data_IF_441161959000
#
_entry.id   IF_441161959000
#
_cell.length_a   1.000
_cell.length_b   1.000
_cell.length_c   1.000
_cell.angle_alpha   90.00
_cell.angle_beta   90.00
_cell.angle_gamma   90.00
#
_symmetry.space_group_name_H-M   'P 1'
#
loop_
_entity.id
_entity.type
_entity.pdbx_description
1 polymer ?
#
# COMPACT_ATOMS: atom_id res chain seq x y z
N UNK A 1 17.80 14.27 -10.45
CA UNK A 1 16.37 13.68 -10.04
C UNK A 1 16.50 13.71 -11.27
N UNK A 2 16.98 13.36 -12.54
CA UNK A 2 16.20 12.90 -13.95
C UNK A 2 16.45 11.35 -13.68
N UNK A 3 17.12 10.82 -13.09
CA UNK A 3 16.57 9.06 -12.91
C UNK A 3 15.34 8.93 -11.93
N UNK A 4 15.05 9.79 -11.36
CA UNK A 4 13.86 9.45 -10.66
C UNK A 4 12.76 9.58 -11.51
N UNK A 5 12.45 10.86 -12.50
CA UNK A 5 11.66 10.95 -13.47
C UNK A 5 11.65 10.23 -14.09
N UNK A 6 12.54 9.56 -14.43
CA UNK A 6 12.41 8.38 -15.39
C UNK A 6 12.13 6.80 -15.14
N UNK A 7 12.35 7.47 -13.77
CA UNK A 7 11.43 5.87 -12.86
C UNK A 7 9.88 5.94 -12.72
N UNK A 8 9.76 6.84 -12.34
CA UNK A 8 8.27 7.44 -12.68
C UNK A 8 7.68 7.74 -13.98
N UNK A 9 8.13 8.20 -14.85
CA UNK A 9 7.42 7.64 -16.32
C UNK A 9 7.35 6.10 -16.94
N UNK A 10 8.49 5.55 -16.65
CA UNK A 10 8.43 4.00 -16.74
C UNK A 10 7.36 3.28 -16.06
N UNK A 11 7.09 3.78 -14.54
CA UNK A 11 6.41 2.89 -14.02
C UNK A 11 4.78 3.21 -15.01
N UNK A 12 4.24 4.47 -14.77
CA UNK A 12 3.02 4.82 -15.30
C UNK A 12 3.07 4.48 -16.73
N UNK A 13 3.93 4.44 -17.74
CA UNK A 13 3.53 3.64 -19.20
C UNK A 13 3.68 2.21 -19.05
N UNK A 14 4.20 1.77 -18.36
CA UNK A 14 3.37 0.12 -17.87
C UNK A 14 2.18 0.13 -17.53
N UNK A 15 1.45 1.00 -16.58
CA UNK A 15 0.40 0.85 -15.74
C UNK A 15 -1.13 1.32 -16.65
N UNK A 16 -1.78 0.05 -16.62
CA UNK A 16 -3.05 0.13 -17.33
C UNK A 16 -4.35 0.78 -16.01
N UNK A 17 -4.75 1.41 -16.84
CA UNK A 17 -5.95 2.07 -15.87
C UNK A 17 -7.14 1.32 -15.40
N UNK A 18 -7.56 -0.08 -16.13
CA UNK A 18 -8.32 -1.40 -15.55
C UNK A 18 -7.62 -1.56 -14.68
N UNK A 19 -6.14 -1.64 -14.09
CA UNK A 19 -5.42 -2.09 -13.69
C UNK A 19 -5.44 -1.93 -12.22
N UNK A 20 -5.36 -0.64 -12.24
CA UNK A 20 -5.44 0.13 -10.82
C UNK A 20 -7.05 0.41 -10.52
N UNK A 21 -7.97 0.66 -11.38
CA UNK A 21 -9.09 0.87 -11.23
C UNK A 21 -9.59 -0.73 -10.05
N UNK A 22 -9.34 -1.76 -10.84
CA UNK A 22 -9.51 -2.82 -9.85
C UNK A 22 -9.17 -3.09 -8.27
N UNK A 23 -7.62 -2.84 -8.11
CA UNK A 23 -6.96 -2.24 -7.12
C UNK A 23 -7.67 -1.47 -6.71
N UNK A 24 -8.39 -0.39 -6.86
CA UNK A 24 -9.04 0.23 -5.77
C UNK A 24 -10.24 -0.18 -5.68
N UNK A 25 -11.24 -1.00 -6.45
CA UNK A 25 -12.22 -1.88 -6.21
C UNK A 25 -12.18 -2.42 -4.71
N UNK A 26 -11.25 -3.37 -5.17
CA UNK A 26 -11.05 -4.63 -4.00
C UNK A 26 -10.62 -3.95 -3.36
N UNK A 27 -10.00 -2.70 -2.70
CA UNK A 27 -9.59 -1.85 -1.65
C UNK A 27 -10.74 -1.25 -0.61
N UNK A 28 -12.10 -1.13 -1.71
CA UNK A 28 -13.19 -0.73 -1.24
C UNK A 28 -14.31 -1.58 -0.44
N UNK A 29 -13.62 -3.38 -1.24
CA UNK A 29 -14.84 -4.15 -0.74
C UNK A 29 -13.86 -5.08 0.11
N UNK A 30 -12.88 -5.14 0.26
CA UNK A 30 -12.17 -5.71 1.21
C UNK A 30 -12.85 -5.50 2.80
N UNK A 31 -12.85 -6.29 3.91
CA UNK A 31 -13.41 -6.55 4.73
C UNK A 31 -12.22 -5.98 5.67
N UNK A 32 -11.13 -6.25 6.03
CA UNK A 32 -9.65 -5.39 6.20
C UNK A 32 -8.50 -5.55 4.75
N UNK A 33 -7.96 -4.48 5.08
CA UNK A 33 -6.74 -4.47 3.84
C UNK A 33 -5.72 -4.27 4.96
N UNK A 34 -4.56 -5.19 4.62
CA UNK A 34 -3.27 -5.23 5.29
C UNK A 34 -2.22 -4.94 4.68
N UNK A 35 -1.76 -3.58 4.80
CA UNK A 35 -0.41 -3.21 3.70
C UNK A 35 1.13 -3.81 5.03
N UNK A 36 1.87 -4.44 4.39
CA UNK A 36 2.48 -5.31 4.30
C UNK A 36 3.96 -5.06 3.66
N UNK A 37 4.68 -4.22 4.44
CA UNK A 37 6.37 -3.82 4.23
C UNK A 37 7.07 -4.31 4.80
N UNK A 38 8.45 -3.62 4.44
CA UNK A 38 9.89 -3.38 5.24
C UNK A 38 11.09 -2.65 4.98
N UNK A 39 11.59 -2.39 5.78
CA UNK A 39 12.94 -1.62 5.33
C UNK A 39 12.10 -0.40 4.10
N UNK A 40 13.34 -0.34 2.94
CA UNK A 40 13.23 1.03 2.32
C UNK A 40 11.69 0.90 1.72
N UNK A 41 10.36 -0.13 1.77
CA UNK A 41 9.32 -0.37 1.58
C UNK A 41 8.56 0.05 2.61
N UNK A 42 8.58 0.39 4.21
CA UNK A 42 7.85 0.95 5.16
C UNK A 42 7.19 2.60 4.75
N UNK A 43 7.94 3.33 4.21
CA UNK A 43 7.79 4.46 4.07
C UNK A 43 6.72 4.81 3.08
N UNK A 44 6.53 3.87 2.16
CA UNK A 44 5.62 3.78 1.21
C UNK A 44 4.00 3.39 1.67
N UNK A 45 4.55 1.86 2.75
CA UNK A 45 3.66 1.80 3.48
C UNK A 45 2.95 2.33 3.66
N UNK A 46 3.10 2.89 5.39
CA UNK A 46 3.18 3.99 6.37
C UNK A 46 2.31 5.43 5.10
N UNK A 47 2.89 5.78 4.49
CA UNK A 47 1.88 6.89 3.49
C UNK A 47 0.56 6.44 3.48
N UNK A 48 0.52 4.64 2.43
CA UNK A 48 -0.52 3.72 2.11
C UNK A 48 -2.04 4.25 3.03
N UNK A 49 -1.18 3.60 4.45
CA UNK A 49 -1.91 3.15 5.77
C UNK A 49 -2.29 4.77 6.28
N UNK A 50 -1.58 5.83 6.39
CA UNK A 50 -2.30 6.81 6.74
C UNK A 50 -3.17 7.76 6.12
N UNK A 51 -3.20 7.66 4.93
CA UNK A 51 -4.26 8.30 3.95
C UNK A 51 -5.51 7.48 3.87
N UNK A 52 -5.59 6.30 3.31
CA UNK A 52 -6.42 5.37 3.25
C UNK A 52 -6.98 4.84 4.97
N UNK A 53 -6.30 5.13 5.67
CA UNK A 53 -7.14 5.03 7.04
C UNK A 53 -7.76 6.22 7.37
N UNK A 54 -8.01 7.59 6.18
CA UNK A 54 -8.79 8.49 6.60
C UNK A 54 -10.13 8.46 5.73
N UNK A 55 -10.12 7.05 4.96
CA UNK A 55 -11.28 7.04 4.10
C UNK A 55 -11.80 5.11 4.75
N UNK A 56 -10.97 4.62 5.61
CA UNK A 56 -12.05 3.47 5.72
C UNK A 56 -11.44 3.45 7.07
N UNK A 57 -12.16 2.11 8.12
CA UNK A 57 -11.71 1.89 9.81
C UNK A 57 -10.90 0.50 9.31
N UNK A 58 -10.67 0.05 8.16
CA UNK A 58 -10.35 -1.32 7.92
C UNK A 58 -8.65 -1.31 7.74
N UNK A 59 -7.82 -0.77 7.87
CA UNK A 59 -6.86 -0.91 7.57
C UNK A 59 -5.84 -0.86 8.46
N UNK A 60 -4.72 -1.45 8.25
CA UNK A 60 -3.81 -2.28 9.17
C UNK A 60 -2.55 -2.21 8.42
N UNK A 61 -1.12 -1.43 9.19
CA UNK A 61 0.02 -1.78 9.15
C UNK A 61 0.95 -2.64 9.26
N UNK A 62 1.01 -3.33 8.85
CA UNK A 62 2.21 -4.62 9.02
C UNK A 62 3.27 -4.60 8.92
N UNK A 63 4.52 -4.42 10.23
CA UNK A 63 5.50 -4.09 9.88
C UNK A 63 6.47 -5.62 9.89
N UNK A 64 6.90 -6.40 8.48
CA UNK A 64 7.09 -7.83 8.35
C UNK A 64 8.41 -8.12 9.42
N UNK A 65 8.82 -7.27 9.78
CA UNK A 65 10.53 -7.34 10.41
C UNK A 65 9.74 -7.72 11.69
N UNK A 66 8.66 -7.55 12.51
CA UNK A 66 8.36 -8.10 13.51
C UNK A 66 7.30 -9.15 13.59
N UNK A 67 8.07 -10.40 13.12
CA UNK A 67 7.68 -11.85 13.18
C UNK A 67 6.69 -12.20 14.02
N UNK A 68 6.75 -11.79 15.24
CA UNK A 68 5.45 -12.27 16.25
C UNK A 68 4.61 -11.50 16.30
N UNK A 69 4.91 -10.27 15.55
CA UNK A 69 3.48 -9.18 16.04
C UNK A 69 2.43 -9.95 14.25
N UNK A 70 2.56 -10.22 13.23
CA UNK A 70 2.17 -10.43 12.24
C UNK A 70 1.70 -11.68 12.36
N UNK A 71 2.60 -12.33 12.92
CA UNK A 71 1.91 -14.15 13.19
C UNK A 71 0.71 -14.76 14.13
N UNK A 72 0.15 -13.40 14.72
CA UNK A 72 -0.92 -13.34 15.57
C UNK A 72 -2.65 -12.60 15.03
N UNK A 73 -2.18 -12.05 13.50
CA UNK A 73 -2.81 -11.80 12.41
C UNK A 73 -3.02 -12.42 11.92
N UNK A 74 -2.70 -13.46 11.00
CA UNK A 74 -2.49 -14.66 10.09
C UNK A 74 -3.47 -15.53 10.37
N UNK A 75 -4.06 -16.21 11.57
CA UNK A 75 -5.64 -16.69 12.18
C UNK A 75 -6.61 -16.27 11.86
N UNK A 76 -6.80 -15.12 11.63
CA UNK A 76 -7.56 -13.88 11.93
C UNK A 76 -7.99 -13.57 9.91
N UNK A 77 -7.10 -13.55 8.88
CA UNK A 77 -7.16 -13.47 7.51
C UNK A 77 -8.23 -14.70 6.97
N UNK A 78 -8.85 -14.10 5.85
CA UNK A 78 -9.72 -14.76 5.41
C UNK A 78 -9.53 -14.21 3.57
N UNK A 79 -10.69 -14.56 3.15
CA UNK A 79 -10.84 -14.43 1.24
C UNK A 79 -11.49 -12.68 1.33
N UNK A 80 -12.07 -12.77 2.65
CA UNK A 80 -12.81 -11.21 2.34
C UNK A 80 -11.38 -10.25 2.37
N UNK A 81 -10.42 -10.28 2.86
CA UNK A 81 -9.50 -9.58 3.22
C UNK A 81 -8.56 -9.06 1.82
N UNK A 82 -7.90 -8.04 2.20
CA UNK A 82 -6.68 -7.33 1.11
C UNK A 82 -5.47 -7.71 1.63
N UNK A 83 -4.66 -7.93 0.99
CA UNK A 83 -2.84 -7.66 0.98
C UNK A 83 -2.49 -6.74 -0.59
N UNK A 84 -1.85 -5.43 0.56
CA UNK A 84 -1.02 -4.32 -0.35
C UNK A 84 0.61 -4.47 0.35
N UNK A 85 1.29 -5.61 -0.45
CA UNK A 85 2.73 -5.51 0.01
C UNK A 85 3.71 -4.77 -1.09
N UNK A 86 4.71 -4.21 -0.76
CA UNK A 86 5.17 -3.60 -1.12
C UNK A 86 7.07 -4.47 -0.82
N UNK A 87 7.52 -4.94 -1.46
CA UNK A 87 9.27 -5.40 -1.42
C UNK A 87 9.81 -5.06 -2.77
N UNK A 88 11.25 -4.51 -2.64
CA UNK A 88 11.61 -4.26 -3.78
C UNK A 88 13.13 -5.30 -3.67
N UNK A 89 14.73 -5.05 -4.89
CA UNK A 89 15.79 -5.88 -5.09
C UNK A 89 16.23 -5.86 -3.45
N UNK A 90 16.79 -6.83 -3.49
CA UNK A 90 16.90 -7.82 -2.19
C UNK A 90 16.00 -8.21 -0.86
N UNK A 91 14.73 -8.47 -1.80
CA UNK A 91 13.42 -9.00 -1.18
C UNK A 91 13.58 -9.51 0.29
N UNK A 92 13.18 -8.80 1.53
CA UNK A 92 13.36 -9.35 2.32
C UNK A 92 12.11 -10.43 2.89
N UNK A 93 13.00 -11.52 3.01
CA UNK A 93 12.07 -12.68 3.42
C UNK A 93 10.49 -12.66 3.67
N UNK A 94 10.91 -11.83 4.88
CA UNK A 94 10.12 -11.45 6.47
C UNK A 94 8.25 -10.95 5.77
N UNK A 95 8.35 -10.23 4.48
CA UNK A 95 7.67 -9.92 3.44
C UNK A 95 7.09 -11.09 3.10
N UNK A 96 7.51 -12.01 2.37
CA UNK A 96 7.46 -12.79 1.15
C UNK A 96 6.76 -13.96 2.17
N UNK A 97 7.03 -14.13 3.28
CA UNK A 97 6.61 -15.18 4.56
C UNK A 97 5.59 -14.77 4.93
N UNK A 98 5.31 -13.47 5.26
CA UNK A 98 3.90 -12.93 5.61
C UNK A 98 2.94 -13.10 4.53
N UNK A 99 2.88 -12.44 3.40
CA UNK A 99 2.43 -12.44 2.20
C UNK A 99 2.01 -14.10 1.68
N UNK A 100 2.82 -14.84 2.01
CA UNK A 100 2.29 -16.32 1.96
C UNK A 100 1.49 -16.95 2.78
N UNK A 101 1.90 -16.59 4.22
CA UNK A 101 0.79 -16.67 5.28
C UNK A 101 -0.59 -16.20 4.83
N UNK A 102 -0.80 -15.04 4.55
CA UNK A 102 -2.01 -14.56 4.20
C UNK A 102 -2.75 -15.00 3.16
N UNK A 103 -2.13 -15.49 1.84
CA UNK A 103 -2.25 -15.90 0.71
C UNK A 103 -2.91 -17.33 0.99
N UNK A 104 -2.24 -17.84 1.84
CA UNK A 104 -2.55 -19.17 1.95
C UNK A 104 -4.00 -19.42 2.75
N UNK A 105 -4.84 -17.93 3.51
CA UNK A 105 -5.73 -17.90 4.16
C UNK A 105 -6.84 -17.50 3.58
N UNK A 106 -6.60 -17.30 2.04
CA UNK A 106 -7.46 -16.72 0.74
C UNK A 106 -7.20 -15.40 0.76
N UNK A 107 -6.46 -14.27 1.61
CA UNK A 107 -6.59 -13.13 0.87
C UNK A 107 -6.35 -12.57 -0.71
N UNK A 108 -6.85 -11.67 -1.02
CA UNK A 108 -6.61 -10.95 -2.11
C UNK A 108 -5.16 -10.36 -2.21
N UNK A 109 -4.03 -10.25 -2.77
CA UNK A 109 -2.47 -9.78 -2.73
C UNK A 109 -2.55 -8.75 -3.96
N UNK A 110 -2.15 -7.58 -3.26
CA UNK A 110 -1.40 -6.81 -4.72
C UNK A 110 -0.36 -6.52 -4.35
N UNK A 111 0.42 -6.97 -4.94
CA UNK A 111 2.04 -6.19 -5.01
C UNK A 111 2.33 -5.21 -5.68
N UNK A 112 3.57 -4.48 -5.36
CA UNK A 112 3.92 -3.37 -5.58
C UNK A 112 5.43 -4.08 -5.49
N UNK A 113 6.45 -4.25 -6.31
CA UNK A 113 7.90 -4.14 -6.66
C UNK A 113 7.93 -3.88 -8.00
N UNK A 114 9.39 -4.26 -8.46
CA UNK A 114 9.95 -3.52 -9.25
C UNK A 114 9.89 -4.33 -10.94
N UNK A 115 9.05 -5.22 -10.82
CA UNK A 115 9.13 -6.14 -12.06
C UNK A 115 8.25 -7.84 -11.47
N UNK A 116 7.74 -7.75 -12.48
CA UNK A 116 7.10 -9.62 -13.22
C UNK A 116 8.27 -10.53 -12.54
N UNK A 117 9.55 -10.83 -12.02
CA UNK A 117 10.28 -11.04 -11.78
C UNK A 117 10.92 -11.48 -10.86
N UNK A 118 10.16 -10.35 -9.84
CA UNK A 118 10.21 -10.23 -8.69
C UNK A 118 9.78 -11.37 -7.94
N UNK A 119 9.98 -11.86 -6.48
CA UNK A 119 9.76 -12.83 -5.85
C UNK A 119 8.10 -12.87 -5.29
N UNK A 120 7.63 -11.15 -5.32
CA UNK A 120 6.47 -11.07 -4.91
C UNK A 120 5.36 -11.47 -5.87
N UNK A 121 5.79 -11.46 -6.80
CA UNK A 121 4.77 -11.70 -8.28
C UNK A 121 4.22 -13.58 -7.52
N UNK A 122 4.60 -14.37 -7.54
CA UNK A 122 4.24 -15.59 -7.14
C UNK A 122 3.16 -15.74 -6.29
N UNK A 123 3.28 -14.62 -5.97
CA UNK A 123 1.76 -14.29 -4.54
C UNK A 123 0.54 -13.55 -4.66
N UNK A 124 1.29 -12.75 -5.73
CA UNK A 124 0.46 -11.72 -6.36
C UNK A 124 -0.92 -12.08 -7.04
N UNK A 125 -2.54 -11.42 -6.67
CA UNK A 125 -3.21 -11.78 -7.83
C UNK A 125 -3.15 -10.23 -8.67
N UNK A 126 -2.84 -9.05 -8.60
CA UNK A 126 -2.25 -8.01 -9.16
C UNK A 126 -1.07 -7.70 -8.85
N UNK A 127 -0.05 -7.73 -9.75
CA UNK A 127 0.82 -6.86 -9.42
C UNK A 127 0.94 -5.28 -9.91
N UNK A 128 1.58 -4.60 -9.37
CA UNK A 128 1.55 -3.20 -9.69
C UNK A 128 3.15 -3.12 -9.78
N UNK A 129 4.16 -2.96 -11.14
CA UNK A 129 5.11 -2.86 -11.36
C UNK A 129 5.73 -1.07 -10.96
N UNK A 130 6.85 -0.67 -10.53
CA UNK A 130 7.64 0.20 -10.24
C UNK A 130 8.49 0.12 -10.06
N UNK A 131 9.50 0.76 -10.96
CA UNK A 131 10.70 1.58 -11.54
C UNK A 131 11.69 1.81 -10.38
N UNK A 132 12.53 1.05 -9.56
CA UNK A 132 12.94 1.61 -8.44
C UNK A 132 14.68 1.83 -8.35
N UNK A 133 15.17 2.22 -9.94
CA UNK A 133 16.57 2.39 -10.19
C UNK A 133 17.38 3.36 -9.55
N UNK A 134 18.57 4.13 -8.57
CA UNK A 134 18.87 5.04 -7.78
C UNK A 134 20.39 4.80 -8.32
N UNK A 135 20.96 6.10 -8.38
CA UNK A 135 22.28 6.53 -8.50
C UNK A 135 23.28 5.92 -7.32
N UNK A 136 22.46 5.91 -5.80
CA UNK A 136 22.85 6.01 -4.53
C UNK A 136 22.78 3.74 -4.28
N UNK A 137 23.19 3.71 -3.03
CA UNK A 137 23.04 2.36 -2.50
C UNK A 137 21.89 1.64 -2.45
N UNK A 138 20.73 2.45 -2.24
CA UNK A 138 19.29 2.02 -2.34
C UNK A 138 18.61 1.52 -3.13
N UNK A 139 17.53 1.43 -3.19
CA UNK A 139 16.31 1.10 -4.40
C UNK A 139 15.43 2.48 -3.97
N UNK A 140 14.88 3.22 -4.78
CA UNK A 140 14.44 4.66 -4.35
C UNK A 140 12.90 4.07 -4.62
N UNK A 141 12.33 4.40 -3.71
CA UNK A 141 10.96 4.73 -3.35
C UNK A 141 9.95 4.98 -4.06
N UNK A 142 10.83 6.77 -4.96
CA UNK A 142 9.25 7.55 -5.52
C UNK A 142 8.75 7.60 -6.24
N UNK A 143 8.46 6.31 -6.89
CA UNK A 143 7.39 5.95 -7.98
C UNK A 143 6.72 5.39 -7.47
N UNK A 144 7.01 4.49 -6.30
CA UNK A 144 5.68 3.27 -5.70
C UNK A 144 5.15 4.82 -4.77
N UNK A 145 5.33 5.45 -3.99
CA UNK A 145 5.48 6.60 -3.64
C UNK A 145 4.08 7.79 -4.61
N UNK A 146 4.18 7.82 -5.91
CA UNK A 146 3.49 8.67 -7.03
C UNK A 146 2.30 7.44 -6.84
N UNK A 147 2.60 6.05 -7.02
CA UNK A 147 1.74 5.34 -7.38
C UNK A 147 0.64 5.54 -6.27
N UNK A 148 1.20 4.91 -4.82
CA UNK A 148 -0.02 5.06 -3.55
C UNK A 148 0.09 6.53 -3.56
N UNK A 149 -0.28 7.58 -4.17
CA UNK A 149 -0.88 8.42 -4.24
C UNK A 149 -1.76 8.63 -5.20
N UNK A 150 -1.86 7.95 -6.47
CA UNK A 150 -2.40 8.16 -7.16
C UNK A 150 -3.63 6.63 -6.67
N UNK A 151 -3.44 5.83 -5.89
CA UNK A 151 -4.55 4.91 -5.21
C UNK A 151 -4.89 5.32 -4.44
N UNK A 152 -4.59 6.23 -3.32
CA UNK A 152 -5.62 7.74 -2.47
C UNK A 152 -6.30 8.39 -3.23
N UNK A 153 -6.08 8.89 -4.12
CA UNK A 153 -6.58 9.81 -4.74
C UNK A 153 -7.88 9.19 -5.54
N UNK A 154 -7.61 8.16 -6.27
CA UNK A 154 -9.07 7.63 -7.13
C UNK A 154 -9.85 6.51 -6.14
N UNK A 155 -9.34 6.17 -5.22
CA UNK A 155 -10.18 5.69 -3.88
C UNK A 155 -11.28 6.60 -2.92
N UNK A 156 -10.54 7.99 -2.60
CA UNK A 156 -10.87 9.04 -2.38
C UNK A 156 -11.80 9.51 -3.24
N UNK A 157 -11.85 9.91 -4.42
CA UNK A 157 -12.74 10.45 -5.52
C UNK A 157 -13.97 9.28 -5.59
N UNK A 158 -13.91 8.08 -5.70
CA UNK A 158 -14.60 6.90 -5.66
C UNK A 158 -15.65 6.72 -4.23
N UNK A 159 -15.05 7.00 -3.20
CA UNK A 159 -15.48 7.11 -1.81
C UNK A 159 -16.18 8.34 -1.28
N UNK A 160 -16.20 9.30 -2.18
CA UNK A 160 -16.07 10.76 -1.86
C UNK A 160 -17.15 11.30 -0.53
N UNK A 161 -18.17 10.53 -0.14
CA UNK A 161 -19.49 11.15 0.42
C UNK A 161 -18.69 10.32 1.94
N UNK A 162 -18.83 9.04 1.97
CA UNK A 162 -18.09 8.94 3.00
C UNK A 162 -16.85 9.32 4.04
N UNK A 163 -15.96 9.45 2.39
CA UNK A 163 -14.77 10.65 2.80
C UNK A 163 -14.67 12.05 3.23
N UNK A 164 -15.82 12.74 2.95
CA UNK A 164 -16.74 13.99 3.71
C UNK A 164 -16.42 13.38 4.91
N UNK A 165 -18.12 13.12 5.14
CA UNK A 165 -18.42 12.80 6.99
C UNK A 165 -16.95 12.50 7.82
N UNK A 166 -16.31 11.49 7.50
CA UNK A 166 -14.76 11.21 8.25
C UNK A 166 -13.48 12.26 8.77
N UNK A 167 -13.78 13.21 7.13
CA UNK A 167 -12.90 14.27 7.61
C UNK A 167 -12.98 15.18 8.18
N UNK A 168 -14.99 15.41 8.21
CA UNK A 168 -16.09 16.50 9.03
C UNK A 168 -15.12 16.35 10.47
N UNK A 169 -15.99 14.92 10.94
CA UNK A 169 -15.59 14.22 12.11
C UNK A 169 -13.93 14.79 12.48
N UNK A 170 -12.88 14.37 12.13
CA UNK A 170 -11.87 14.41 12.13
C UNK A 170 -11.42 15.57 12.03
N UNK A 171 -11.91 16.90 11.67
CA UNK A 171 -11.57 17.94 11.74
C UNK A 171 -11.98 18.79 13.22
N UNK A 172 -13.40 18.39 13.64
CA UNK A 172 -14.04 19.00 14.81
C UNK A 172 -13.17 18.49 15.85
N UNK A 173 -12.60 17.29 16.05
CA UNK A 173 -11.91 16.61 16.95
C UNK A 173 -10.22 17.86 17.25
N UNK A 174 -9.49 17.82 16.03
CA UNK A 174 -8.20 18.47 15.47
C UNK A 174 -8.33 20.01 16.09
N UNK A 175 -9.79 20.32 15.90
CA UNK A 175 -10.09 21.64 16.29
C UNK A 175 -10.46 22.53 17.90
N UNK A 176 -11.19 20.70 18.60
CA UNK A 176 -11.29 20.57 19.65
C UNK A 176 -9.46 20.97 20.69
N UNK A 177 -8.79 19.94 20.44
CA UNK A 177 -7.40 19.86 20.61
C UNK A 177 -6.41 21.05 20.36
N UNK A 178 -6.46 21.64 19.91
CA UNK A 178 -5.79 23.32 18.80
C UNK A 178 -4.89 22.57 18.34
N UNK A 179 -5.31 21.72 17.25
CA UNK A 179 -3.73 20.87 16.57
C UNK A 179 -2.97 22.03 15.52
N UNK A 180 -4.28 22.64 14.69
CA UNK A 180 -3.70 23.32 13.84
C UNK A 180 -3.16 24.67 14.57
N UNK A 181 -2.25 25.33 14.04
CA UNK A 181 -1.79 26.92 14.35
C UNK A 181 -2.90 27.90 13.68
N UNK A 182 -3.34 28.53 14.17
CA UNK A 182 -4.38 29.33 13.54
C UNK A 182 -3.76 30.63 14.06
N UNK A 183 -3.51 31.37 12.86
CA UNK A 183 -3.02 32.68 12.57
C UNK A 183 -4.32 33.84 13.27
#
# INVERSE_FOLDING_TARGET
YEKQMQNIQSTFNSLHTDTLDQVVREISRARKVYVVAARGGAAVAQYLHQFLSRIFENIYLINSDAVASWSTVIPSVNERDMVVAISYPRYAKAVLQCVAAMKKRGAFVVGITDGYSAPLADYSNILLPCACGSLGFHNSPISAMVLADCIINVTSLRNSADVKDRLAMSSEILAEVGYYYNN
#
